data_IF_147465015970
#
_entry.id   IF_147465015970
#
_cell.length_a   1.000
_cell.length_b   1.000
_cell.length_c   1.000
_cell.angle_alpha   90.00
_cell.angle_beta   90.00
_cell.angle_gamma   90.00
#
_symmetry.space_group_name_H-M   'P 1'
#
loop_
_entity.id
_entity.type
_entity.pdbx_description
1 polymer ?
#
# COMPACT_ATOMS: atom_id res chain seq x y z
N UNK A 1 -5.46 39.53 32.75
CA UNK A 1 -3.90 39.51 31.97
C UNK A 1 -2.53 38.65 31.52
N UNK A 2 -2.24 38.19 33.54
CA UNK A 2 -2.10 36.51 33.53
C UNK A 2 -2.24 35.69 33.16
N UNK A 3 -3.37 35.36 33.36
CA UNK A 3 -4.06 34.16 32.81
C UNK A 3 -4.39 33.93 31.30
N UNK A 4 -4.48 35.07 30.64
CA UNK A 4 -4.13 34.68 29.14
C UNK A 4 -2.84 34.96 28.53
N UNK A 5 -2.18 35.35 29.48
CA UNK A 5 -1.00 35.27 29.14
C UNK A 5 -0.34 33.57 29.44
N UNK A 6 -0.44 32.76 30.05
CA UNK A 6 -0.34 31.76 30.40
C UNK A 6 -1.35 30.69 29.42
N UNK A 7 -2.50 31.33 28.78
CA UNK A 7 -3.20 30.51 27.82
C UNK A 7 -2.29 30.51 26.71
N UNK A 8 -1.85 31.79 25.99
CA UNK A 8 -1.36 32.02 24.79
C UNK A 8 0.52 31.33 25.01
N UNK A 9 0.83 31.17 26.25
CA UNK A 9 2.40 30.20 26.35
C UNK A 9 2.08 28.71 26.40
N UNK A 10 1.07 28.20 26.50
CA UNK A 10 0.65 26.86 26.42
C UNK A 10 0.09 26.62 25.23
N UNK A 11 -0.70 27.37 24.01
CA UNK A 11 -1.22 27.23 22.83
C UNK A 11 0.20 27.54 22.16
N UNK A 12 1.41 28.07 22.25
CA UNK A 12 2.40 28.14 21.83
C UNK A 12 3.64 26.85 21.69
N UNK A 13 3.89 26.15 23.07
CA UNK A 13 3.96 25.59 23.55
C UNK A 13 3.33 23.83 22.60
N UNK A 14 1.83 23.92 22.52
CA UNK A 14 1.09 22.89 21.67
C UNK A 14 1.70 22.97 20.23
N UNK A 15 1.83 24.26 19.54
CA UNK A 15 2.26 24.33 18.18
C UNK A 15 3.86 23.96 18.09
N UNK A 16 4.51 23.95 19.05
CA UNK A 16 5.97 23.76 19.15
C UNK A 16 6.21 22.07 19.17
N UNK A 17 5.48 21.38 20.30
CA UNK A 17 6.02 20.46 20.12
C UNK A 17 4.92 19.53 18.95
N UNK A 18 3.78 19.65 18.35
CA UNK A 18 3.17 19.54 17.51
C UNK A 18 3.99 19.50 15.83
N UNK A 19 4.90 20.78 16.14
CA UNK A 19 5.93 20.82 14.89
C UNK A 19 7.49 19.93 14.55
N UNK A 20 7.28 19.43 16.39
CA UNK A 20 8.69 18.58 16.51
C UNK A 20 8.42 17.52 16.15
N UNK A 21 7.24 16.88 16.45
CA UNK A 21 6.21 15.09 16.35
C UNK A 21 6.25 15.62 14.81
N UNK A 22 5.48 16.30 14.01
CA UNK A 22 5.22 16.25 12.35
C UNK A 22 6.70 15.86 11.42
N UNK A 23 8.01 16.85 12.33
CA UNK A 23 9.16 16.36 11.77
C UNK A 23 9.78 15.06 11.95
N UNK A 24 9.48 14.48 13.10
CA UNK A 24 9.99 13.00 13.41
C UNK A 24 9.19 12.35 13.08
N UNK A 25 7.91 12.85 12.62
CA UNK A 25 7.06 11.45 11.89
C UNK A 25 7.24 11.78 10.04
N UNK A 26 7.97 12.35 9.94
CA UNK A 26 8.47 12.41 8.74
C UNK A 26 9.63 11.87 7.94
N UNK A 27 10.33 11.36 8.87
CA UNK A 27 11.54 10.18 8.85
C UNK A 27 11.78 8.68 8.53
N UNK A 28 10.04 8.65 7.76
CA UNK A 28 9.66 7.61 7.22
C UNK A 28 10.69 7.22 5.95
N UNK A 29 11.58 7.52 5.79
CA UNK A 29 12.48 7.68 4.67
C UNK A 29 12.60 5.95 4.58
N UNK A 30 11.78 5.20 3.28
CA UNK A 30 12.19 3.96 2.86
C UNK A 30 13.51 3.92 2.80
N UNK A 31 14.00 2.69 3.78
CA UNK A 31 15.55 2.70 3.55
C UNK A 31 16.15 2.38 2.42
N UNK A 32 16.23 2.87 1.19
CA UNK A 32 17.12 2.49 -0.04
C UNK A 32 18.62 2.30 0.76
N UNK A 33 18.85 0.97 0.73
CA UNK A 33 19.85 0.21 0.77
C UNK A 33 20.82 0.90 -0.23
N UNK A 34 21.55 1.79 0.02
CA UNK A 34 21.97 2.63 -0.71
C UNK A 34 23.40 2.23 -1.14
N UNK A 35 23.49 1.08 -2.34
CA UNK A 35 24.73 1.14 -2.91
C UNK A 35 24.32 -1.12 -3.47
N UNK A 36 23.62 -1.48 -3.44
CA UNK A 36 22.92 -2.38 -4.82
C UNK A 36 22.70 -2.33 -5.63
N UNK A 37 23.19 -2.64 -6.37
CA UNK A 37 23.04 -2.90 -7.94
C UNK A 37 21.52 -2.86 -8.37
N UNK A 38 20.71 -2.01 -9.13
CA UNK A 38 19.36 -2.52 -9.51
C UNK A 38 19.35 -4.40 -9.83
N UNK A 39 18.87 -4.96 -8.66
CA UNK A 39 18.50 -6.54 -9.05
C UNK A 39 16.99 -6.57 -9.95
N UNK A 40 17.60 -7.66 -11.16
CA UNK A 40 16.55 -7.77 -12.38
C UNK A 40 16.29 -8.98 -12.45
N UNK A 41 15.04 -9.40 -11.26
CA UNK A 41 14.15 -10.69 -11.21
C UNK A 41 13.33 -10.40 -12.54
N UNK A 42 13.93 -11.61 -13.73
CA UNK A 42 13.31 -11.98 -14.06
C UNK A 42 11.69 -12.68 -14.59
N UNK A 43 11.37 -12.97 -13.92
CA UNK A 43 10.18 -13.65 -12.63
C UNK A 43 9.84 -14.01 -11.75
N UNK A 44 8.25 -13.77 -10.94
CA UNK A 44 8.19 -13.90 -9.86
C UNK A 44 7.28 -14.84 -9.52
N UNK A 45 7.28 -15.82 -8.96
CA UNK A 45 6.73 -17.40 -8.56
C UNK A 45 6.10 -16.92 -7.38
N UNK A 46 4.67 -16.75 -7.55
CA UNK A 46 3.80 -16.69 -6.22
C UNK A 46 3.26 -18.35 -5.87
N UNK A 47 3.12 -18.38 -4.74
CA UNK A 47 2.55 -19.78 -4.09
C UNK A 47 1.74 -18.88 -3.03
N UNK A 48 0.32 -19.52 -3.04
CA UNK A 48 -0.94 -18.53 -1.78
C UNK A 48 -2.19 -18.86 -2.17
N UNK A 49 -3.18 -18.09 -2.01
CA UNK A 49 -4.30 -18.74 -1.74
C UNK A 49 -5.50 -17.57 -2.90
N UNK A 50 -6.71 -17.35 -2.65
CA UNK A 50 -7.02 -16.79 -3.69
C UNK A 50 -7.05 -15.46 -3.34
N UNK A 51 -6.14 -14.57 -2.32
CA UNK A 51 -5.83 -13.46 -2.21
C UNK A 51 -4.49 -13.15 -3.31
N UNK A 52 -3.86 -14.08 -3.65
CA UNK A 52 -2.47 -13.51 -4.59
C UNK A 52 -2.90 -14.54 -5.73
N UNK A 53 -3.68 -15.26 -6.39
CA UNK A 53 -4.22 -16.13 -7.15
C UNK A 53 -4.88 -15.33 -8.49
N UNK A 54 -4.37 -15.05 -9.99
CA UNK A 54 -4.16 -14.29 -11.11
C UNK A 54 -5.45 -15.19 -11.95
N UNK A 55 -5.74 -16.50 -11.48
CA UNK A 55 -6.44 -17.18 -12.53
C UNK A 55 -5.95 -18.75 -12.45
N UNK A 56 -5.00 -18.91 -11.62
CA UNK A 56 -5.37 -20.70 -11.37
C UNK A 56 -6.36 -21.36 -11.28
N UNK A 57 -7.31 -20.89 -10.20
CA UNK A 57 -8.20 -21.54 -9.84
C UNK A 57 -9.29 -21.93 -11.08
N UNK A 58 -9.22 -20.65 -12.11
CA UNK A 58 -10.22 -20.53 -13.47
C UNK A 58 -9.53 -21.63 -14.49
N UNK A 59 -8.11 -21.58 -14.46
CA UNK A 59 -7.81 -22.42 -15.57
C UNK A 59 -7.51 -24.11 -14.90
N UNK A 60 -7.70 -24.34 -13.33
CA UNK A 60 -7.44 -25.28 -13.13
C UNK A 60 -8.64 -25.90 -12.54
N UNK A 61 -9.80 -25.47 -12.46
CA UNK A 61 -11.12 -26.09 -11.96
C UNK A 61 -12.05 -25.53 -12.20
N UNK A 62 -12.42 -24.07 -12.35
CA UNK A 62 -14.00 -23.79 -12.77
C UNK A 62 -13.62 -21.93 -12.87
N UNK A 63 -14.38 -21.38 -13.64
CA UNK A 63 -13.85 -19.86 -14.28
C UNK A 63 -14.32 -19.19 -13.29
N UNK A 64 -14.24 -18.37 -12.27
CA UNK A 64 -15.05 -16.99 -11.30
C UNK A 64 -15.06 -16.70 -12.26
N UNK A 65 -17.06 -16.36 -12.16
CA UNK A 65 -17.52 -15.73 -12.49
C UNK A 65 -17.97 -14.48 -12.42
N UNK A 66 -18.85 -13.42 -12.86
CA UNK A 66 -19.44 -12.23 -12.28
C UNK A 66 -19.65 -12.02 -10.76
N UNK A 67 -19.22 -11.30 -10.04
CA UNK A 67 -19.19 -9.99 -10.23
C UNK A 67 -17.36 -9.73 -10.70
N UNK A 68 -16.88 -10.47 -9.88
CA UNK A 68 -15.28 -10.38 -10.18
C UNK A 68 -14.45 -10.20 -11.26
N UNK A 69 -14.18 -8.24 -11.26
CA UNK A 69 -13.59 -8.58 -12.63
C UNK A 69 -14.11 -7.02 -13.47
N UNK A 70 -15.37 -6.81 -12.70
CA UNK A 70 -16.46 -6.33 -13.44
C UNK A 70 -16.16 -4.73 -13.55
N UNK A 71 -16.00 -4.17 -12.24
CA UNK A 71 -15.46 -2.96 -12.23
C UNK A 71 -14.07 -2.66 -12.84
N UNK A 72 -12.96 -3.24 -12.65
CA UNK A 72 -11.79 -2.68 -13.13
C UNK A 72 -11.50 -3.16 -14.34
N UNK A 73 -11.48 -4.53 -14.60
CA UNK A 73 -10.87 -5.05 -16.03
C UNK A 73 -12.52 -5.26 -17.22
N UNK A 74 -12.89 -4.99 -16.39
CA UNK A 74 -14.81 -4.58 -17.24
C UNK A 74 -15.57 -5.83 -18.04
N UNK A 75 -14.65 -7.25 -17.33
CA UNK A 75 -15.37 -9.06 -17.46
C UNK A 75 -14.82 -9.17 -16.33
N UNK A 76 -15.28 -10.55 -16.30
CA UNK A 76 -14.60 -11.88 -15.40
C UNK A 76 -13.12 -11.90 -15.31
N UNK A 77 -12.61 -11.96 -14.67
CA UNK A 77 -10.93 -11.87 -14.39
C UNK A 77 -10.41 -13.19 -14.06
N UNK A 78 -10.70 -13.68 -13.85
CA UNK A 78 -10.85 -15.02 -13.03
C UNK A 78 -10.12 -15.02 -11.46
N UNK A 79 -10.17 -14.11 -11.40
CA UNK A 79 -9.90 -14.04 -10.02
C UNK A 79 -10.61 -13.62 -8.62
N UNK A 80 -10.46 -13.73 -7.72
CA UNK A 80 -11.20 -13.54 -6.47
C UNK A 80 -11.31 -11.90 -6.23
N UNK A 81 -11.02 -11.07 -7.57
CA UNK A 81 -11.35 -9.74 -6.93
C UNK A 81 -11.45 -8.87 -8.31
N UNK A 82 -12.11 -7.99 -7.65
CA UNK A 82 -12.97 -6.72 -8.83
C UNK A 82 -11.83 -6.01 -9.35
N UNK A 83 -10.51 -5.72 -8.38
CA UNK A 83 -9.84 -4.95 -9.30
C UNK A 83 -8.22 -6.21 -9.11
N UNK A 84 -6.82 -5.16 -9.25
CA UNK A 84 -5.65 -5.87 -9.28
C UNK A 84 -5.60 -6.69 -7.85
N UNK A 85 -4.76 -7.16 -7.53
CA UNK A 85 -4.09 -8.22 -6.92
C UNK A 85 -2.90 -7.23 -6.00
N UNK A 86 -2.26 -7.46 -4.68
CA UNK A 86 -1.40 -7.42 -4.64
C UNK A 86 -0.07 -7.67 -4.88
N UNK A 87 -0.08 -8.57 -5.83
CA UNK A 87 0.46 -9.30 -6.72
C UNK A 87 1.28 -8.41 -7.94
N UNK A 88 -0.13 -7.36 -8.79
CA UNK A 88 -0.23 -6.62 -9.67
C UNK A 88 0.50 -5.46 -9.38
N UNK A 89 1.06 -5.45 -8.07
CA UNK A 89 2.03 -3.86 -8.05
C UNK A 89 2.83 -4.62 -7.55
N UNK A 90 3.35 -5.32 -7.27
CA UNK A 90 4.78 -5.95 -6.56
C UNK A 90 5.56 -6.14 -8.39
N UNK A 91 4.47 -6.92 -9.02
CA UNK A 91 5.30 -7.52 -10.87
C UNK A 91 5.35 -6.09 -11.65
N UNK A 92 4.82 -5.02 -11.43
CA UNK A 92 5.08 -3.69 -12.40
C UNK A 92 6.01 -3.49 -11.89
N UNK A 93 7.27 -3.52 -12.48
CA UNK A 93 8.61 -2.68 -12.41
C UNK A 93 8.09 -1.18 -13.22
#
# INVERSE_FOLDING_TARGET
>A
MVFLLQRAMDFVRVLVVGVFISLALRDGSAEQVMGLPPCDFPAIYNFGDSNSDTGGISAAFLPIQAPYGVNFFRKPAGRDSDGRLIIDFIGNK
#
